data_IF_963887550834
#
_entry.id   IF_963887550834
#
_cell.length_a   1.000
_cell.length_b   1.000
_cell.length_c   1.000
_cell.angle_alpha   90.00
_cell.angle_beta   90.00
_cell.angle_gamma   90.00
#
_symmetry.space_group_name_H-M   'P 1'
#
loop_
_entity.id
_entity.type
_entity.pdbx_description
1 polymer ?
#
# COMPACT_ATOMS: atom_id res chain seq x y z
N UNK A 1 22.25 17.42 -12.01
CA UNK A 1 20.91 17.49 -12.67
C UNK A 1 20.66 16.31 -12.42
N UNK A 2 19.97 16.12 -10.85
CA UNK A 2 19.42 14.79 -10.80
C UNK A 2 18.08 14.82 -11.66
N UNK A 3 18.16 13.90 -12.94
CA UNK A 3 17.05 13.47 -13.58
C UNK A 3 16.92 12.55 -13.29
N UNK A 4 15.09 12.96 -12.40
CA UNK A 4 14.38 12.26 -11.72
C UNK A 4 13.84 10.19 -12.49
N UNK A 5 14.06 9.74 -10.77
CA UNK A 5 14.16 8.05 -11.72
C UNK A 5 12.89 8.19 -12.19
N UNK A 6 11.63 8.96 -12.01
CA UNK A 6 10.53 8.23 -12.17
C UNK A 6 10.47 8.41 -13.63
N UNK A 7 10.20 7.33 -14.48
CA UNK A 7 10.36 6.52 -15.60
C UNK A 7 11.85 6.03 -15.77
N UNK A 8 12.91 5.76 -14.96
CA UNK A 8 13.88 5.32 -15.40
C UNK A 8 13.84 3.33 -15.49
N UNK A 9 13.01 2.90 -14.05
CA UNK A 9 12.88 1.63 -14.16
C UNK A 9 11.72 0.73 -14.37
N UNK A 10 11.70 0.11 -15.43
CA UNK A 10 10.57 -0.58 -15.75
C UNK A 10 10.00 -1.73 -15.10
N UNK A 11 8.47 -1.91 -14.65
CA UNK A 11 8.33 -2.67 -13.37
C UNK A 11 8.64 -3.98 -13.86
N UNK A 12 8.87 -4.57 -14.99
CA UNK A 12 10.04 -5.45 -15.62
C UNK A 12 11.26 -5.81 -15.30
N UNK A 13 11.79 -4.64 -15.13
CA UNK A 13 13.60 -4.62 -14.25
C UNK A 13 13.08 -5.08 -12.87
N UNK A 14 12.53 -4.69 -12.30
CA UNK A 14 12.10 -4.61 -10.73
C UNK A 14 12.07 -5.86 -10.59
N UNK A 15 11.10 -6.73 -11.54
CA UNK A 15 10.55 -8.50 -11.31
C UNK A 15 12.15 -8.97 -11.39
N UNK A 16 12.91 -9.03 -12.15
CA UNK A 16 13.95 -9.42 -12.45
C UNK A 16 15.10 -8.72 -11.40
N UNK A 17 15.03 -8.45 -10.71
CA UNK A 17 16.35 -7.60 -10.09
C UNK A 17 16.99 -8.97 -9.08
N UNK A 18 18.45 -8.66 -9.37
CA UNK A 18 19.50 -9.55 -8.45
C UNK A 18 19.14 -8.77 -7.32
N UNK A 19 19.14 -9.34 -6.39
CA UNK A 19 19.20 -9.10 -4.47
C UNK A 19 20.67 -9.45 -4.48
N UNK A 20 21.83 -8.33 -4.21
CA UNK A 20 22.95 -8.50 -4.25
C UNK A 20 23.32 -8.59 -2.58
N UNK A 21 22.74 -7.89 -1.90
CA UNK A 21 23.31 -7.77 -0.40
C UNK A 21 22.22 -6.69 0.43
N UNK A 22 21.92 -7.14 2.03
CA UNK A 22 21.19 -6.23 2.84
C UNK A 22 22.35 -5.05 3.00
N UNK A 23 22.65 -3.67 3.21
CA UNK A 23 23.19 -2.75 4.10
C UNK A 23 23.14 -2.28 5.08
N UNK A 24 23.40 -1.82 6.17
CA UNK A 24 23.28 -1.59 7.42
C UNK A 24 21.95 -1.93 7.66
N UNK A 25 21.33 -2.75 7.50
CA UNK A 25 20.11 -3.54 8.16
C UNK A 25 18.68 -2.97 7.74
N UNK A 26 19.36 -2.01 6.86
CA UNK A 26 17.93 -0.98 6.45
C UNK A 26 17.78 -0.59 4.80
N UNK A 27 18.95 -1.36 4.16
CA UNK A 27 18.67 -1.19 2.24
C UNK A 27 18.80 -2.40 1.73
N UNK A 28 18.07 -2.79 0.88
CA UNK A 28 18.20 -3.62 0.26
C UNK A 28 19.08 -3.35 -0.77
N UNK A 29 20.55 -3.76 -1.16
CA UNK A 29 21.27 -3.59 -2.65
C UNK A 29 20.78 -4.90 -3.54
N UNK A 30 20.45 -4.08 -4.75
CA UNK A 30 20.04 -5.10 -6.37
C UNK A 30 20.52 -4.60 -7.33
N UNK A 31 20.88 -5.67 -8.13
CA UNK A 31 21.12 -5.27 -9.54
C UNK A 31 20.40 -5.29 -10.79
N UNK A 32 19.78 -4.62 -11.33
CA UNK A 32 18.54 -4.73 -12.31
C UNK A 32 19.79 -4.23 -13.46
N UNK A 33 19.24 -5.14 -14.61
CA UNK A 33 19.47 -5.51 -15.66
C UNK A 33 18.34 -4.48 -16.81
N UNK A 34 19.14 -3.77 -17.19
CA UNK A 34 17.86 -2.30 -18.27
C UNK A 34 18.33 -2.66 -19.58
N UNK A 35 17.51 -3.22 -20.52
CA UNK A 35 17.32 -3.14 -21.75
C UNK A 35 17.79 -1.47 -22.02
N UNK A 36 18.15 -1.94 -23.21
CA UNK A 36 18.50 -0.02 -24.10
C UNK A 36 17.27 -0.10 -25.24
N UNK A 37 16.59 1.27 -24.85
CA UNK A 37 15.51 1.73 -25.55
C UNK A 37 15.94 1.29 -27.16
N UNK A 38 14.40 0.36 -27.83
CA UNK A 38 14.97 -0.08 -29.45
C UNK A 38 15.65 0.89 -30.44
N UNK A 39 15.60 2.72 -29.79
CA UNK A 39 15.53 3.25 -31.18
C UNK A 39 17.13 3.48 -30.89
N UNK A 40 18.08 2.91 -29.72
CA UNK A 40 19.40 3.51 -30.03
C UNK A 40 20.47 2.46 -31.20
N UNK A 41 20.58 3.05 -31.70
CA UNK A 41 21.27 2.55 -33.07
C UNK A 41 22.61 2.35 -33.16
N UNK A 42 23.10 2.60 -31.55
CA UNK A 42 24.41 2.51 -31.02
C UNK A 42 24.62 1.92 -30.21
N UNK A 43 25.80 0.70 -30.15
CA UNK A 43 25.26 0.03 -28.86
C UNK A 43 26.34 0.13 -27.75
N UNK A 44 25.23 0.96 -27.30
CA UNK A 44 25.10 0.44 -25.42
C UNK A 44 25.09 -0.93 -25.05
N UNK A 45 25.72 -1.30 -24.51
CA UNK A 45 25.75 -2.60 -23.75
C UNK A 45 24.98 -2.19 -22.80
N UNK A 46 23.94 -3.37 -22.13
CA UNK A 46 22.87 -3.72 -21.21
C UNK A 46 23.55 -2.92 -20.13
N UNK A 47 23.21 -1.29 -19.75
CA UNK A 47 23.84 -0.96 -18.33
C UNK A 47 23.08 -1.87 -16.80
N UNK A 48 23.71 -1.91 -16.36
CA UNK A 48 23.73 -2.58 -15.28
C UNK A 48 23.22 -1.79 -13.79
N UNK A 49 22.46 -1.90 -13.61
CA UNK A 49 22.14 -0.18 -12.64
C UNK A 49 21.57 -1.24 -11.33
N UNK A 50 22.78 -0.45 -10.14
CA UNK A 50 22.66 -0.67 -8.75
C UNK A 50 21.39 0.29 -7.99
N UNK A 51 20.75 -0.55 -7.46
CA UNK A 51 19.73 0.13 -6.50
C UNK A 51 19.57 -0.06 -5.04
N UNK A 52 19.75 0.97 -4.33
CA UNK A 52 19.45 0.66 -2.80
C UNK A 52 17.91 0.86 -2.21
N UNK A 53 17.16 0.05 -2.04
CA UNK A 53 15.72 -0.01 -1.82
C UNK A 53 15.73 0.03 -0.21
N UNK A 54 15.25 1.05 0.54
CA UNK A 54 14.71 1.26 2.02
C UNK A 54 13.62 0.10 2.39
N UNK A 55 14.18 -0.86 2.92
CA UNK A 55 13.23 -1.94 2.95
C UNK A 55 11.77 -1.72 3.67
N UNK A 56 12.30 -0.35 4.84
CA UNK A 56 10.46 -0.12 5.56
C UNK A 56 9.58 0.43 4.71
N UNK A 57 10.20 1.23 3.95
CA UNK A 57 9.31 2.10 2.66
C UNK A 57 8.64 1.16 1.39
N UNK A 58 9.47 0.01 1.36
CA UNK A 58 9.21 -0.88 0.38
C UNK A 58 8.06 -2.49 0.93
N UNK A 59 8.87 -3.05 2.27
CA UNK A 59 7.23 -3.45 3.34
C UNK A 59 6.44 -2.62 3.47
N UNK A 60 6.18 -1.30 3.82
CA UNK A 60 5.11 -0.40 3.89
C UNK A 60 4.11 -0.27 2.45
N UNK A 61 5.22 -0.05 1.53
CA UNK A 61 4.07 -0.01 0.11
C UNK A 61 3.54 -1.16 -0.14
N UNK A 62 4.06 -2.77 -0.28
CA UNK A 62 3.57 -3.94 -0.22
C UNK A 62 1.95 -3.92 0.41
N UNK A 63 1.95 -3.45 1.68
CA UNK A 63 0.87 -3.63 2.20
C UNK A 63 0.03 -2.79 2.43
N UNK A 64 0.12 -1.52 2.15
CA UNK A 64 -0.78 -0.78 1.38
C UNK A 64 -1.25 -1.45 0.22
N UNK A 65 -0.51 -1.57 -0.62
CA UNK A 65 -1.17 -1.95 -1.84
C UNK A 65 -1.82 -3.17 -1.90
N UNK A 66 -1.86 -4.25 -1.10
CA UNK A 66 -2.53 -5.56 -0.64
C UNK A 66 -3.65 -5.18 0.34
N UNK A 67 -3.72 -3.92 1.37
CA UNK A 67 -5.10 -3.56 1.97
C UNK A 67 -5.87 -2.70 0.55
N UNK A 68 -5.13 -2.20 -0.21
CA UNK A 68 -6.12 -1.60 -1.37
C UNK A 68 -6.90 -2.48 -2.19
N UNK A 69 -6.51 -4.11 -2.07
CA UNK A 69 -6.62 -4.58 -2.88
C UNK A 69 -7.67 -5.54 -2.64
N UNK A 70 -7.54 -5.59 -1.08
CA UNK A 70 -9.08 -6.01 -0.67
C UNK A 70 -9.99 -5.53 -0.01
N UNK A 71 -9.30 -4.16 0.30
CA UNK A 71 -10.46 -3.17 0.74
C UNK A 71 -11.44 -2.72 -0.43
N UNK A 72 -11.26 -2.50 -1.98
CA UNK A 72 -11.77 -2.39 -3.02
C UNK A 72 -12.37 -3.01 -3.59
N UNK A 73 -13.18 -3.32 -4.22
CA UNK A 73 -13.69 -4.09 -5.14
C UNK A 73 -14.63 -3.46 -6.57
N UNK A 74 -14.24 -4.32 -7.31
CA UNK A 74 -14.99 -3.32 -9.09
C UNK A 74 -16.12 -3.11 -8.60
N UNK A 75 -16.62 -2.46 -9.20
CA UNK A 75 -18.31 -1.84 -9.18
C UNK A 75 -18.73 -3.29 -10.06
N UNK A 76 -20.26 -3.60 -9.53
CA UNK A 76 -20.83 -4.99 -10.13
C UNK A 76 -21.80 -4.18 -11.52
N UNK A 77 -21.96 -3.17 -11.30
CA UNK A 77 -22.19 -2.46 -12.74
C UNK A 77 -21.48 -2.10 -13.54
N UNK A 78 -20.17 -2.17 -13.89
CA UNK A 78 -18.98 -2.52 -15.03
C UNK A 78 -18.89 -0.79 -15.53
N UNK A 79 -19.01 -0.20 -14.41
CA UNK A 79 -18.45 1.69 -14.42
C UNK A 79 -17.10 1.61 -14.70
N UNK A 80 -16.31 0.12 -14.01
CA UNK A 80 -14.95 0.22 -13.34
C UNK A 80 -14.61 1.32 -12.50
N UNK A 81 -15.42 1.61 -11.60
CA UNK A 81 -14.97 2.37 -9.99
C UNK A 81 -14.93 1.21 -9.52
N UNK A 82 -13.81 1.70 -8.73
CA UNK A 82 -13.49 1.14 -7.22
C UNK A 82 -14.67 0.92 -6.29
N UNK A 83 -15.00 0.40 -5.28
CA UNK A 83 -16.13 0.90 -4.46
C UNK A 83 -15.41 0.06 -3.16
N UNK A 84 -15.55 0.61 -1.94
CA UNK A 84 -15.43 0.31 -0.96
C UNK A 84 -16.12 -1.36 0.04
N UNK A 85 -15.37 -2.33 0.01
CA UNK A 85 -15.80 -3.50 0.67
C UNK A 85 -16.63 -3.68 1.82
N UNK A 86 -17.82 -2.90 2.62
CA UNK A 86 -17.80 -2.56 4.07
C UNK A 86 -19.34 -3.35 3.97
N UNK A 87 -19.41 -4.05 5.14
CA UNK A 87 -20.57 -4.51 5.93
C UNK A 87 -20.73 -3.64 6.63
N UNK A 88 -22.55 -3.42 6.74
CA UNK A 88 -23.44 -2.83 7.51
C UNK A 88 -23.27 -3.58 9.00
N UNK A 89 -23.03 -2.90 9.92
CA UNK A 89 -23.02 -2.82 11.46
C UNK A 89 -24.84 -3.49 11.95
N UNK A 90 -24.67 -4.43 12.70
CA UNK A 90 -26.00 -4.58 13.35
C UNK A 90 -26.41 -3.16 14.31
N UNK A 91 -25.30 -2.65 14.75
CA UNK A 91 -25.60 -1.53 15.77
C UNK A 91 -24.31 -0.83 15.39
N UNK A 92 -24.85 0.07 15.37
CA UNK A 92 -24.00 1.35 14.97
C UNK A 92 -23.31 1.70 16.22
N UNK A 93 -21.91 2.16 15.54
CA UNK A 93 -21.22 2.74 16.60
C UNK A 93 -21.52 4.46 16.84
N UNK A 94 -21.80 4.68 18.21
CA UNK A 94 -21.62 6.13 18.61
C UNK A 94 -20.51 7.10 18.90
N UNK A 95 -20.26 8.23 18.52
CA UNK A 95 -18.95 8.91 18.32
C UNK A 95 -19.45 10.16 19.10
N UNK A 96 -19.16 11.14 20.26
CA UNK A 96 -19.62 12.32 20.70
C UNK A 96 -17.98 12.96 19.64
N UNK A 97 -18.56 13.97 18.99
CA UNK A 97 -17.45 14.48 18.57
C UNK A 97 -17.83 16.09 18.70
N UNK A 98 -16.99 16.74 18.54
CA UNK A 98 -16.88 19.09 18.83
C UNK A 98 -17.73 19.00 17.53
N UNK A 99 -18.42 20.48 17.58
CA UNK A 99 -19.23 20.65 16.89
C UNK A 99 -18.56 21.39 15.78
N UNK A 100 -16.90 21.75 15.90
CA UNK A 100 -16.23 22.08 14.34
C UNK A 100 -16.16 20.52 14.03
N UNK A 101 -16.02 19.27 14.23
CA UNK A 101 -15.59 18.33 13.66
C UNK A 101 -16.97 17.92 12.91
N UNK A 102 -18.15 17.93 13.34
CA UNK A 102 -19.03 17.60 12.93
C UNK A 102 -19.53 18.42 11.92
N UNK A 103 -18.93 19.94 11.43
CA UNK A 103 -19.11 20.49 10.17
C UNK A 103 -18.27 19.75 9.14
N UNK A 104 -17.01 19.42 9.36
CA UNK A 104 -16.14 18.47 8.76
C UNK A 104 -16.81 17.35 8.15
N UNK A 105 -17.27 16.44 9.18
CA UNK A 105 -18.09 15.36 8.53
C UNK A 105 -19.40 15.59 7.74
N UNK A 106 -20.03 16.42 7.97
CA UNK A 106 -20.83 17.14 6.65
C UNK A 106 -20.44 17.56 5.66
N UNK A 107 -19.04 17.84 5.49
CA UNK A 107 -18.67 18.81 4.19
C UNK A 107 -17.64 17.67 3.73
N UNK A 108 -17.24 16.92 4.31
CA UNK A 108 -16.74 15.42 3.35
C UNK A 108 -17.52 14.30 3.41
N UNK A 109 -18.72 14.53 3.85
CA UNK A 109 -19.65 12.60 3.75
C UNK A 109 -19.50 12.40 2.57
N UNK A 110 -18.94 12.54 1.58
CA UNK A 110 -19.06 11.61 0.29
C UNK A 110 -17.96 11.14 0.01
N UNK A 111 -16.59 11.93 0.56
CA UNK A 111 -15.30 11.11 0.59
C UNK A 111 -15.09 10.15 1.72
N UNK A 112 -15.73 10.20 2.31
CA UNK A 112 -15.89 9.10 3.43
C UNK A 112 -16.79 8.33 3.04
N UNK A 113 -17.89 8.39 2.43
CA UNK A 113 -19.29 7.12 1.82
C UNK A 113 -17.99 6.65 0.88
N UNK A 114 -16.82 6.95 -0.25
CA UNK A 114 -16.23 6.45 -0.89
C UNK A 114 -15.32 5.48 0.02
N UNK A 115 -15.00 5.87 0.84
CA UNK A 115 -14.13 4.76 1.63
C UNK A 115 -15.39 3.89 2.27
N UNK A 116 -16.16 3.65 1.92
CA UNK A 116 -16.88 2.73 2.76
C UNK A 116 -17.62 3.36 3.74
N UNK A 117 -17.08 4.52 4.26
CA UNK A 117 -17.88 4.67 6.11
C UNK A 117 -19.06 5.71 5.74
N UNK A 118 -20.02 4.53 6.55
CA UNK A 118 -21.14 5.40 6.09
C UNK A 118 -21.48 6.02 7.68
N UNK A 119 -22.30 6.54 7.48
CA UNK A 119 -22.54 7.23 9.22
C UNK A 119 -24.29 8.78 9.62
N UNK A 120 -24.46 8.95 10.47
CA UNK A 120 -25.31 9.70 10.53
C UNK A 120 -25.09 11.16 11.51
N UNK A 121 -25.84 11.98 11.17
CA UNK A 121 -24.97 13.10 12.68
C UNK A 121 -26.31 13.33 12.96
N UNK A 122 -26.48 13.58 14.06
CA UNK A 122 -27.72 13.87 15.15
C UNK A 122 -26.68 15.16 15.82
N UNK A 123 -27.58 16.34 15.82
CA UNK A 123 -27.08 17.56 16.26
C UNK A 123 -28.30 17.55 17.48
N UNK A 124 -27.47 17.49 18.84
CA UNK A 124 -28.32 17.48 19.95
C UNK A 124 -28.80 19.14 19.98
N UNK A 125 -30.39 18.42 20.25
CA UNK A 125 -31.00 20.44 20.29
C UNK A 125 -30.69 20.98 22.07
N UNK A 126 -29.40 20.54 22.85
CA UNK A 126 -29.33 21.19 23.94
C UNK A 126 -28.14 21.87 23.44
N UNK A 127 -29.05 23.43 24.09
CA UNK A 127 -28.25 24.47 23.87
C UNK A 127 -26.81 24.56 24.87
N UNK A 128 -26.68 23.96 25.74
CA UNK A 128 -25.22 23.66 26.44
C UNK A 128 -24.29 22.73 26.26
N UNK A 129 -23.99 21.76 25.29
CA UNK A 129 -23.59 21.01 24.95
C UNK A 129 -23.11 21.38 23.02
N UNK A 130 -21.90 22.13 22.99
CA UNK A 130 -21.49 22.53 21.67
C UNK A 130 -21.23 21.13 21.26
N UNK A 131 -21.68 20.07 21.36
CA UNK A 131 -21.20 18.47 20.78
C UNK A 131 -22.21 18.38 19.42
N UNK A 132 -21.70 16.79 18.87
CA UNK A 132 -22.05 16.01 18.05
C UNK A 132 -22.31 14.66 18.17
N UNK A 133 -23.43 14.20 18.29
CA UNK A 133 -23.50 12.68 18.20
C UNK A 133 -23.66 12.07 16.58
N UNK A 134 -22.46 11.20 16.36
CA UNK A 134 -22.50 10.31 15.13
C UNK A 134 -22.26 9.01 15.21
N UNK A 135 -23.52 8.39 14.49
CA UNK A 135 -23.50 7.14 14.42
C UNK A 135 -22.87 6.27 12.93
N UNK A 136 -22.17 5.34 13.27
CA UNK A 136 -21.05 5.06 12.41
C UNK A 136 -21.92 3.55 12.12
N UNK A 137 -22.39 3.29 10.79
CA UNK A 137 -23.54 2.09 10.33
C UNK A 137 -22.15 1.07 9.89
N UNK A 138 -21.18 0.97 9.16
CA UNK A 138 -20.48 0.40 8.20
C UNK A 138 -19.19 0.15 8.97
N UNK A 139 -19.05 -0.82 8.81
CA UNK A 139 -17.22 -1.74 8.98
C UNK A 139 -16.48 -2.33 7.85
N UNK A 140 -15.23 -2.37 8.05
CA UNK A 140 -14.44 -3.79 7.32
C UNK A 140 -14.05 -4.75 7.86
N UNK A 141 -14.85 -5.76 7.80
CA UNK A 141 -13.82 -7.08 8.59
C UNK A 141 -12.56 -7.75 8.14
N UNK A 142 -12.03 -6.66 7.24
CA UNK A 142 -10.71 -7.44 6.79
C UNK A 142 -10.76 -8.47 6.27
N UNK A 143 -9.45 -8.36 5.42
CA UNK A 143 -9.22 -9.83 4.29
C UNK A 143 -7.99 -10.62 5.85
N UNK A 144 -8.31 -11.53 6.16
CA UNK A 144 -7.48 -12.61 7.15
C UNK A 144 -5.98 -12.86 5.80
N UNK A 145 -5.93 -12.13 6.38
CA UNK A 145 -4.39 -12.08 5.45
C UNK A 145 -3.57 -12.29 6.94
N UNK A 146 -3.81 -13.46 7.07
CA UNK A 146 -2.44 -13.53 8.22
C UNK A 146 -1.09 -14.43 7.55
N UNK A 147 -0.89 -13.43 6.22
CA UNK A 147 0.71 -13.65 5.64
C UNK A 147 1.21 -12.41 6.22
N UNK A 148 2.28 -12.88 7.31
CA UNK A 148 3.51 -12.62 7.70
C UNK A 148 3.86 -12.48 6.68
N UNK A 149 4.51 -11.03 5.45
CA UNK A 149 5.60 -11.00 4.44
C UNK A 149 6.24 -11.32 5.01
N UNK A 150 7.08 -12.79 4.79
CA UNK A 150 8.69 -13.34 5.05
C UNK A 150 9.23 -13.33 3.32
N UNK A 151 10.19 -12.39 3.39
CA UNK A 151 11.20 -13.04 2.27
C UNK A 151 12.04 -14.46 2.66
N UNK A 152 11.51 -15.17 2.12
CA UNK A 152 12.13 -16.94 2.69
C UNK A 152 13.23 -16.96 0.89
N UNK A 153 14.43 -16.49 1.50
CA UNK A 153 15.16 -17.93 0.52
C UNK A 153 15.24 -19.14 1.83
N UNK A 154 14.86 -20.16 0.60
CA UNK A 154 14.93 -21.73 1.11
C UNK A 154 14.59 -21.99 2.18
N UNK A 155 13.55 -21.58 2.76
CA UNK A 155 12.82 -21.97 4.31
C UNK A 155 13.79 -21.62 5.65
N UNK A 156 14.38 -20.62 5.30
CA UNK A 156 15.20 -20.03 6.47
C UNK A 156 14.40 -18.59 6.85
N UNK A 157 14.31 -18.67 8.17
CA UNK A 157 13.50 -16.97 8.52
C UNK A 157 14.92 -16.22 8.41
N UNK A 158 14.53 -15.01 8.28
CA UNK A 158 15.43 -13.68 8.21
C UNK A 158 16.40 -13.56 9.57
N UNK A 159 17.59 -13.45 9.32
CA UNK A 159 18.43 -13.34 10.89
C UNK A 159 19.78 -14.36 10.77
N UNK A 160 19.83 -15.19 9.60
CA UNK A 160 20.49 -16.71 9.99
C UNK A 160 21.60 -16.65 9.18
N UNK A 161 21.73 -16.02 7.88
CA UNK A 161 22.43 -15.97 6.84
C UNK A 161 24.03 -15.24 7.27
N UNK A 162 24.43 -16.21 6.69
CA UNK A 162 26.31 -15.44 6.66
C UNK A 162 26.79 -15.63 5.32
N UNK A 163 27.83 -14.54 4.98
CA UNK A 163 28.08 -13.84 3.43
C UNK A 163 28.33 -15.14 2.48
N UNK A 164 28.32 -16.23 2.32
CA UNK A 164 28.34 -16.92 1.24
C UNK A 164 27.53 -17.48 1.00
N UNK A 165 25.80 -17.51 1.06
CA UNK A 165 25.22 -17.80 0.36
C UNK A 165 24.33 -16.83 -0.46
N UNK A 166 24.68 -15.60 -0.46
CA UNK A 166 23.48 -15.14 -1.36
C UNK A 166 23.64 -14.93 -2.73
N UNK A 167 23.86 -16.16 -3.29
CA UNK A 167 23.73 -16.09 -4.86
C UNK A 167 23.02 -17.06 -5.42
N UNK A 168 21.80 -17.43 -4.62
CA UNK A 168 20.93 -18.19 -5.26
C UNK A 168 19.54 -17.61 -4.70
N UNK A 169 18.37 -17.17 -5.58
CA UNK A 169 16.92 -17.14 -5.31
C UNK A 169 16.41 -15.85 -3.74
N UNK A 170 16.44 -14.48 -4.75
CA UNK A 170 15.28 -13.51 -4.08
C UNK A 170 14.16 -13.77 -5.30
N UNK A 171 13.30 -13.99 -5.04
CA UNK A 171 12.01 -13.96 -6.06
C UNK A 171 10.68 -13.38 -5.60
N UNK A 172 10.99 -12.32 -5.86
CA UNK A 172 9.29 -11.32 -5.51
C UNK A 172 8.07 -12.36 -5.89
N UNK A 173 7.29 -13.11 -5.09
CA UNK A 173 5.58 -13.73 -5.70
C UNK A 173 4.74 -12.53 -5.29
N UNK A 174 4.13 -12.05 -5.91
CA UNK A 174 2.27 -11.59 -6.04
C UNK A 174 1.80 -12.43 -5.66
#
# INVERSE_FOLDING_TARGET
MLSTLEGRIPKTALQKAHVLAQVDRKFILVQLVTEPPASSSRGFESDDLLVLIDQHAADERCKVEDLFKSYFTADPTGTGQLLAHTQTLDKPLHFDLASQDGELLVRFKSHFAHWGILYGIQQEKDKLRKGVTVDVHTYWNGAASNRGFSWTCSGKRFGSFTPKEVSECWVYRA
#
